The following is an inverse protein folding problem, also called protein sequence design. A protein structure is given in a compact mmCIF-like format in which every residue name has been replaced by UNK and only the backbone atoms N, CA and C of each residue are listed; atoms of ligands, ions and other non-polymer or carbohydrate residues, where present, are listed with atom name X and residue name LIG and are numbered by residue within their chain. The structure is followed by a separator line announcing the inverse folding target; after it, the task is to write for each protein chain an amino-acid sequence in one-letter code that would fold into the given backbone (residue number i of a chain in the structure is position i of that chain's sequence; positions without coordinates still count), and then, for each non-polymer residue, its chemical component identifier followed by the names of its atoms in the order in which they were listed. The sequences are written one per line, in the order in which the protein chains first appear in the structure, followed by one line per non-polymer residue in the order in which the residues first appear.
data_IF_499602794468
#
_entry.id   IF_499602794468
#
_cell.length_a   1.000
_cell.length_b   1.000
_cell.length_c   1.000
_cell.angle_alpha   90.00
_cell.angle_beta   90.00
_cell.angle_gamma   90.00
#
_symmetry.space_group_name_H-M   'P 1'
#
loop_
_entity.id
_entity.type
_entity.pdbx_description
1 polymer ?
#
# COMPACT_ATOMS: atom_id res chain seq x y z
N UNK A 1 -16.44 -61.28 6.70
CA UNK A 1 -15.15 -60.61 7.21
C UNK A 1 -14.89 -59.92 6.27
N UNK A 2 -14.46 -58.45 6.55
CA UNK A 2 -14.13 -57.43 5.23
C UNK A 2 -12.70 -57.82 5.34
N UNK A 3 -12.96 -57.72 3.67
CA UNK A 3 -11.87 -58.43 2.67
C UNK A 3 -10.42 -57.33 3.03
N UNK A 4 -9.25 -57.94 3.12
CA UNK A 4 -8.02 -56.69 3.86
C UNK A 4 -8.15 -55.89 2.43
N UNK A 5 -8.50 -56.03 1.07
CA UNK A 5 -7.92 -55.54 0.14
C UNK A 5 -9.08 -54.19 -0.01
N UNK A 6 -10.46 -54.38 1.10
CA UNK A 6 -10.67 -52.90 1.28
C UNK A 6 -10.81 -51.95 2.22
N UNK A 7 -9.55 -52.87 3.30
CA UNK A 7 -9.27 -52.03 4.49
C UNK A 7 -8.12 -51.34 3.85
N UNK A 8 -6.55 -52.23 3.18
CA UNK A 8 -6.01 -50.98 2.13
C UNK A 8 -6.64 -49.80 1.21
N UNK A 9 -7.44 -50.22 0.32
CA UNK A 9 -8.15 -49.40 -0.22
C UNK A 9 -8.04 -47.73 0.44
N UNK A 10 -9.13 -48.02 1.31
CA UNK A 10 -9.61 -46.98 2.39
C UNK A 10 -9.09 -45.89 3.10
N UNK A 11 -7.23 -47.00 3.74
CA UNK A 11 -6.61 -46.19 4.77
C UNK A 11 -5.30 -45.67 3.15
N UNK A 12 -5.97 -45.97 1.82
CA UNK A 12 -4.54 -45.02 1.05
C UNK A 12 -5.36 -43.72 0.10
N UNK A 13 -7.06 -44.12 0.39
CA UNK A 13 -7.98 -43.09 -0.32
C UNK A 13 -7.65 -41.89 1.03
N UNK A 14 -7.89 -42.29 2.18
CA UNK A 14 -7.98 -41.42 3.32
C UNK A 14 -6.26 -41.17 3.51
N UNK A 15 -5.40 -41.14 3.23
CA UNK A 15 -4.23 -40.56 3.71
C UNK A 15 -3.82 -39.45 2.10
N UNK A 16 -4.31 -40.34 1.11
CA UNK A 16 -3.92 -39.33 -0.45
C UNK A 16 -5.03 -38.24 0.06
N UNK A 17 -6.20 -37.93 0.42
CA UNK A 17 -7.05 -37.00 0.31
C UNK A 17 -6.39 -35.75 1.35
N UNK A 18 -5.78 -36.27 2.78
CA UNK A 18 -5.26 -35.53 3.66
C UNK A 18 -3.94 -35.04 3.06
N UNK A 19 -3.25 -35.33 2.16
CA UNK A 19 -2.04 -34.92 1.87
C UNK A 19 -2.38 -34.11 1.21
N UNK A 20 -3.15 -34.00 0.12
CA UNK A 20 -3.99 -33.42 -0.89
C UNK A 20 -4.18 -31.99 -0.56
N UNK A 21 -4.82 -31.72 0.77
CA UNK A 21 -5.45 -30.88 1.43
C UNK A 21 -4.10 -29.66 2.20
N UNK A 22 -3.20 -30.68 2.57
CA UNK A 22 -2.44 -29.87 3.83
C UNK A 22 -1.28 -29.30 2.54
N UNK A 23 -1.46 -29.98 1.48
CA UNK A 23 -0.13 -29.08 0.22
C UNK A 23 -0.71 -28.26 -0.29
N UNK A 24 -1.81 -28.70 -0.84
CA UNK A 24 -2.91 -27.56 -1.49
C UNK A 24 -3.28 -26.12 -0.72
N UNK A 25 -3.43 -26.40 0.12
CA UNK A 25 -3.06 -24.96 1.27
C UNK A 25 -2.20 -24.38 1.51
N UNK A 26 -1.41 -24.86 0.89
CA UNK A 26 -0.12 -23.93 1.76
C UNK A 26 0.59 -23.01 0.25
N UNK A 27 -0.02 -22.71 -0.57
CA UNK A 27 -0.48 -21.95 -1.63
C UNK A 27 -0.38 -20.33 -1.47
N UNK A 28 -1.68 -20.15 -0.28
CA UNK A 28 -2.40 -18.75 -0.29
C UNK A 28 -1.96 -18.27 1.30
N UNK A 29 -0.82 -18.31 1.25
CA UNK A 29 0.00 -17.69 2.29
C UNK A 29 0.74 -16.42 2.11
N UNK A 30 1.63 -16.74 1.01
CA UNK A 30 2.68 -16.14 0.53
C UNK A 30 1.92 -15.39 -0.33
N UNK A 31 0.64 -15.23 -1.61
CA UNK A 31 0.05 -14.14 -1.93
C UNK A 31 0.12 -13.03 -0.82
N UNK A 32 -0.88 -13.15 -0.05
CA UNK A 32 -1.62 -12.25 0.95
C UNK A 32 -0.51 -11.26 1.69
N UNK A 33 0.40 -12.07 2.09
CA UNK A 33 2.20 -11.42 2.47
C UNK A 33 2.41 -10.51 1.56
N UNK A 34 2.40 -10.47 0.18
CA UNK A 34 2.62 -9.52 -1.16
C UNK A 34 2.05 -8.77 -1.33
N UNK A 35 0.54 -8.78 -1.42
CA UNK A 35 -0.27 -7.96 -1.35
C UNK A 35 -0.46 -6.88 -0.36
N UNK A 36 -0.51 -7.33 1.72
CA UNK A 36 -0.57 -6.54 2.19
C UNK A 36 0.81 -5.47 2.35
N UNK A 37 1.71 -6.30 1.71
CA UNK A 37 3.29 -4.98 1.52
C UNK A 37 3.12 -3.98 0.90
N UNK A 38 2.80 -4.50 -0.50
CA UNK A 38 2.50 -3.33 -1.18
C UNK A 38 1.88 -1.87 -0.95
N UNK A 39 0.49 -2.81 -0.50
CA UNK A 39 -0.51 -1.22 0.45
C UNK A 39 0.49 -0.96 1.23
N UNK A 40 0.86 -1.04 1.90
CA UNK A 40 1.95 0.14 3.31
C UNK A 40 2.87 0.40 2.46
N UNK A 41 3.68 0.24 1.34
CA UNK A 41 4.17 0.94 0.02
C UNK A 41 4.14 2.05 -0.35
N UNK A 42 2.46 2.40 -0.40
CA UNK A 42 1.94 3.13 -1.06
C UNK A 42 0.93 3.78 -0.61
N UNK A 43 0.64 3.64 0.84
CA UNK A 43 0.56 4.90 1.66
C UNK A 43 1.40 5.45 2.17
N UNK A 44 2.18 6.02 1.31
CA UNK A 44 2.69 7.65 1.91
C UNK A 44 1.87 8.41 2.76
N UNK A 45 1.88 8.38 4.20
CA UNK A 45 0.96 9.92 4.57
C UNK A 45 1.15 10.80 3.53
N UNK A 46 -0.45 10.81 2.84
CA UNK A 46 -0.78 12.62 2.58
C UNK A 46 -0.33 13.39 3.37
N UNK A 47 0.84 13.64 3.12
CA UNK A 47 1.47 15.27 4.48
C UNK A 47 0.05 16.18 4.36
N UNK A 48 -0.97 15.50 5.27
CA UNK A 48 -1.70 16.73 5.74
C UNK A 48 -0.85 18.16 6.61
N UNK A 49 -0.28 18.45 6.45
CA UNK A 49 0.67 19.41 6.68
C UNK A 49 1.10 19.29 5.39
N UNK A 50 0.66 20.28 4.05
CA UNK A 50 0.90 20.65 3.15
C UNK A 50 2.25 22.17 3.56
N UNK A 51 2.92 22.03 3.10
CA UNK A 51 4.55 23.16 3.06
C UNK A 51 4.55 23.82 1.92
N UNK A 52 4.44 25.02 1.86
CA UNK A 52 4.78 25.75 0.95
C UNK A 52 6.60 25.37 0.65
N UNK A 53 6.95 24.98 -0.99
CA UNK A 53 8.02 24.19 -1.69
C UNK A 53 8.82 25.70 -1.87
N UNK A 54 8.42 26.95 -1.55
CA UNK A 54 9.30 27.85 -1.38
C UNK A 54 10.62 28.05 0.00
N UNK A 55 9.86 28.10 0.50
CA UNK A 55 9.97 27.94 2.30
C UNK A 55 10.51 27.19 2.83
N UNK A 56 10.03 25.69 2.86
CA UNK A 56 9.84 24.59 3.24
C UNK A 56 9.41 24.51 5.07
N UNK A 57 8.14 25.46 4.55
CA UNK A 57 7.65 25.70 6.42
C UNK A 57 5.79 25.12 5.96
N UNK A 58 5.66 25.19 6.74
CA UNK A 58 4.13 24.59 7.23
C UNK A 58 2.95 25.86 6.55
N UNK A 59 2.28 25.63 5.35
CA UNK A 59 1.34 26.52 5.00
C UNK A 59 0.24 27.05 6.00
N UNK A 60 0.06 26.80 7.06
CA UNK A 60 -0.66 26.66 8.44
C UNK A 60 -0.39 28.32 8.57
N UNK A 61 0.97 28.41 8.83
CA UNK A 61 1.37 29.52 9.49
C UNK A 61 1.78 30.93 9.02
N UNK A 62 0.85 31.00 7.70
CA UNK A 62 0.75 32.74 6.86
C UNK A 62 -0.47 32.33 5.59
N UNK A 63 -0.44 33.40 5.62
CA UNK A 63 -1.68 33.71 4.07
C UNK A 63 -1.33 32.80 3.20
N UNK A 64 -2.36 31.56 2.62
CA UNK A 64 -1.65 31.15 1.49
C UNK A 64 -2.29 31.60 0.22
N UNK A 65 -1.85 31.40 -0.93
CA UNK A 65 -2.18 31.61 -2.40
C UNK A 65 -2.24 30.42 -3.50
N UNK A 66 -3.04 30.20 -4.06
CA UNK A 66 -3.47 28.94 -4.77
C UNK A 66 -3.50 29.39 -6.29
N UNK A 67 -2.71 29.77 -6.98
CA UNK A 67 -2.80 29.04 -8.34
C UNK A 67 -3.39 28.31 -8.99
N UNK A 68 -3.83 29.15 -10.81
CA UNK A 68 -4.25 28.04 -11.77
C UNK A 68 -4.17 26.89 -11.69
N UNK A 69 -2.73 26.48 -11.28
CA UNK A 69 -2.22 25.19 -11.69
C UNK A 69 -2.80 24.10 -10.36
N UNK A 70 -3.09 24.40 -9.29
CA UNK A 70 -3.65 24.18 -8.26
C UNK A 70 -2.32 24.18 -6.92
N UNK A 71 -1.24 24.48 -7.35
CA UNK A 71 -0.48 24.91 -6.48
C UNK A 71 -0.38 25.68 -5.55
N UNK A 72 -0.62 25.35 -4.19
CA UNK A 72 -0.70 26.27 -2.74
C UNK A 72 0.82 26.37 -1.94
N UNK A 73 0.96 28.07 -2.26
CA UNK A 73 1.96 28.41 -1.75
C UNK A 73 2.06 29.87 -0.83
N UNK A 74 2.56 30.62 0.28
CA UNK A 74 2.63 31.44 1.33
C UNK A 74 2.76 32.60 0.09
N UNK A 75 1.80 33.16 0.61
CA UNK A 75 1.18 34.74 -0.34
C UNK A 75 2.57 35.75 -0.75
N UNK A 76 2.74 35.38 0.78
CA UNK A 76 4.79 36.69 0.47
C UNK A 76 5.41 35.79 0.08
N UNK A 77 5.54 34.61 -0.07
CA UNK A 77 6.74 33.71 -0.71
C UNK A 77 6.47 33.65 -2.50
N UNK A 78 5.51 33.45 -2.72
CA UNK A 78 4.81 34.05 -4.27
C UNK A 78 5.04 35.07 -4.81
N UNK A 79 4.68 36.34 -4.13
CA UNK A 79 4.60 37.52 -4.30
C UNK A 79 6.49 37.69 -4.89
N UNK A 80 7.32 37.24 -3.52
CA UNK A 80 8.80 37.43 -3.64
C UNK A 80 9.12 36.99 -5.15
N UNK A 81 8.97 35.53 -5.19
CA UNK A 81 9.14 34.80 -6.26
C UNK A 81 8.82 35.72 -7.50
N UNK A 82 7.94 36.07 -7.96
CA UNK A 82 7.21 37.04 -9.23
C UNK A 82 8.36 38.02 -9.23
N UNK A 83 8.71 38.90 -8.05
CA UNK A 83 8.96 39.91 -8.21
C UNK A 83 10.93 39.71 -8.49
N UNK A 84 11.50 38.69 -8.30
CA UNK A 84 12.81 38.52 -8.71
C UNK A 84 12.97 37.46 -10.03
N UNK A 85 11.77 37.26 -10.43
CA UNK A 85 12.01 36.79 -12.07
C UNK A 85 12.11 37.78 -12.66
N UNK A 86 12.73 38.23 -13.54
CA UNK A 86 12.96 39.00 -14.55
C UNK A 86 12.18 38.06 -15.62
N UNK A 87 10.94 38.83 -15.73
CA UNK A 87 10.55 38.34 -17.11
C UNK A 87 10.51 38.25 -18.42
#
# INVERSE_FOLDING_TARGET
MPNGTFVTVLIGVTVATVIYFIFGNNKQRTQQQYYQYSTKRYSEPENTNKECSICLVSLRCKERYMLPCEHEFHKGCIEKWKNQSPG
#
